data_IF_852159127123
#
_entry.id   IF_852159127123
#
_cell.length_a   1.000
_cell.length_b   1.000
_cell.length_c   1.000
_cell.angle_alpha   90.00
_cell.angle_beta   90.00
_cell.angle_gamma   90.00
#
_symmetry.space_group_name_H-M   'P 1'
#
loop_
_entity.id
_entity.type
_entity.pdbx_description
1 polymer ?
#
# COMPACT_ATOMS: atom_id res chain seq x y z
N UNK A 1 -3.23 -15.12 -13.42
CA UNK A 1 -4.88 -15.44 -13.11
C UNK A 1 -5.22 -13.63 -12.61
N UNK A 2 -6.45 -13.70 -12.45
CA UNK A 2 -6.78 -11.74 -12.00
C UNK A 2 -7.31 -12.18 -10.47
N UNK A 3 -6.62 -11.56 -9.93
CA UNK A 3 -6.91 -11.64 -8.11
C UNK A 3 -7.97 -10.55 -8.15
N UNK A 4 -9.16 -11.14 -7.25
CA UNK A 4 -10.24 -10.61 -6.79
C UNK A 4 -10.66 -10.76 -5.07
N UNK A 5 -11.45 -10.24 -4.85
CA UNK A 5 -11.93 -10.11 -3.47
C UNK A 5 -11.78 -11.67 -2.90
N UNK A 6 -12.60 -12.36 -4.08
CA UNK A 6 -12.93 -13.68 -3.81
C UNK A 6 -12.00 -14.52 -3.66
N UNK A 7 -10.59 -14.26 -4.82
CA UNK A 7 -9.45 -15.19 -4.64
C UNK A 7 -8.68 -15.30 -3.27
N UNK A 8 -8.88 -13.43 -2.89
CA UNK A 8 -8.51 -13.93 -1.21
C UNK A 8 -9.29 -14.41 -0.26
N UNK A 9 -10.15 -14.74 0.01
CA UNK A 9 -10.93 -15.52 0.52
C UNK A 9 -10.41 -16.87 0.16
N UNK A 10 -10.27 -17.37 -0.72
CA UNK A 10 -10.06 -18.72 -1.84
C UNK A 10 -8.61 -19.33 -0.98
N UNK A 11 -8.09 -18.04 -0.80
CA UNK A 11 -6.53 -17.99 -0.63
C UNK A 11 -6.55 -18.72 0.77
N UNK A 12 -7.12 -18.02 1.44
CA UNK A 12 -7.38 -18.46 2.98
C UNK A 12 -7.98 -19.58 3.12
N UNK A 13 -8.21 -20.28 2.77
CA UNK A 13 -9.55 -21.46 2.45
C UNK A 13 -8.21 -22.49 2.39
N UNK A 14 -7.99 -22.10 1.52
CA UNK A 14 -6.85 -23.30 0.93
C UNK A 14 -5.05 -23.20 1.71
N UNK A 15 -5.24 -22.23 2.62
CA UNK A 15 -3.46 -21.58 3.12
C UNK A 15 -2.77 -21.09 2.99
N UNK A 16 -3.16 -20.98 1.39
CA UNK A 16 -1.86 -20.04 0.33
C UNK A 16 -2.04 -18.90 0.89
N UNK A 17 -0.70 -18.25 1.14
CA UNK A 17 0.16 -17.23 1.68
C UNK A 17 -0.61 -16.05 0.64
N UNK A 18 -1.03 -15.15 0.85
CA UNK A 18 -1.17 -13.65 0.04
C UNK A 18 -0.70 -12.53 0.28
N UNK A 19 0.26 -12.15 -0.57
CA UNK A 19 1.30 -11.08 -1.01
C UNK A 19 0.98 -9.98 -1.65
N UNK A 20 1.11 -8.83 -0.88
CA UNK A 20 1.45 -7.29 -0.84
C UNK A 20 2.06 -6.82 -1.12
N UNK A 21 2.09 -5.60 -1.88
CA UNK A 21 3.26 -4.73 -1.66
C UNK A 21 2.19 -3.51 -1.54
N UNK A 22 2.61 -2.43 -0.98
CA UNK A 22 2.05 -0.60 -1.84
C UNK A 22 2.89 -0.55 -2.91
N UNK A 23 2.23 0.35 -4.00
CA UNK A 23 2.60 1.35 -5.04
C UNK A 23 1.91 2.23 -5.20
N UNK A 24 2.79 3.58 -6.15
CA UNK A 24 2.15 4.51 -5.45
C UNK A 24 2.26 5.14 -7.28
N UNK A 25 2.94 4.62 -8.13
CA UNK A 25 3.23 4.99 -9.60
C UNK A 25 3.16 3.68 -10.75
N UNK A 26 2.70 4.03 -11.99
CA UNK A 26 2.22 2.80 -12.90
C UNK A 26 3.76 2.18 -13.01
N UNK A 27 4.99 2.36 -13.25
CA UNK A 27 5.89 1.24 -13.38
C UNK A 27 6.00 0.31 -12.45
N UNK A 28 6.30 0.86 -10.89
CA UNK A 28 6.57 0.04 -9.88
C UNK A 28 5.33 -0.76 -10.00
N UNK A 29 4.31 -0.68 -10.11
CA UNK A 29 2.88 -1.24 -10.19
C UNK A 29 2.90 -2.33 -10.90
N UNK A 30 3.42 -1.92 -12.62
CA UNK A 30 3.93 -3.06 -13.45
C UNK A 30 4.61 -3.64 -13.28
N UNK A 31 6.10 -3.79 -12.27
CA UNK A 31 6.75 -4.91 -12.45
C UNK A 31 5.96 -5.46 -11.36
N UNK A 32 5.65 -4.86 -10.62
CA UNK A 32 5.10 -5.95 -9.10
C UNK A 32 3.67 -6.69 -9.65
N UNK A 33 2.85 -6.41 -10.33
CA UNK A 33 2.12 -7.26 -11.58
C UNK A 33 2.42 -8.13 -12.13
N UNK A 34 3.65 -7.99 -12.76
CA UNK A 34 4.52 -8.88 -13.53
C UNK A 34 5.15 -9.85 -12.96
N UNK A 35 5.55 -9.62 -11.88
CA UNK A 35 6.10 -10.66 -10.72
C UNK A 35 5.12 -11.60 -9.89
N UNK A 36 3.53 -11.90 -10.29
CA UNK A 36 2.59 -12.33 -9.50
C UNK A 36 2.30 -12.06 -8.10
N UNK A 37 2.57 -10.48 -7.73
CA UNK A 37 1.82 -10.24 -6.29
C UNK A 37 0.19 -10.56 -6.68
N UNK A 38 -0.63 -10.59 -5.22
CA UNK A 38 -1.87 -10.75 -5.47
C UNK A 38 -2.18 -9.68 -5.24
N UNK A 39 -1.65 -8.53 -4.68
CA UNK A 39 -2.86 -7.18 -3.76
C UNK A 39 -1.70 -6.54 -4.16
N UNK A 40 -2.03 -5.23 -4.64
CA UNK A 40 -1.18 -3.67 -3.79
C UNK A 40 -2.31 -2.82 -3.54
N UNK A 41 -1.42 -2.56 -2.65
CA UNK A 41 -1.71 -1.17 -1.89
C UNK A 41 -1.67 -0.21 -2.23
N UNK A 42 -2.20 0.87 -2.53
CA UNK A 42 -2.14 2.43 -2.91
C UNK A 42 -1.94 2.81 -1.59
N UNK A 43 -1.57 2.91 -0.72
CA UNK A 43 -1.61 3.40 0.75
C UNK A 43 -1.37 4.99 0.77
N UNK A 44 -1.58 5.86 2.06
CA UNK A 44 -1.86 6.95 2.39
C UNK A 44 -0.44 7.10 3.13
N UNK A 45 1.16 6.17 3.20
CA UNK A 45 2.05 6.38 3.68
C UNK A 45 2.75 6.90 2.18
N UNK A 46 2.04 7.09 1.17
CA UNK A 46 2.83 8.18 -0.10
C UNK A 46 2.82 9.47 0.49
N UNK A 47 2.21 9.83 1.72
CA UNK A 47 2.32 11.34 2.15
C UNK A 47 3.99 11.06 2.39
N UNK A 48 4.10 10.01 3.43
CA UNK A 48 5.92 9.80 3.68
C UNK A 48 6.76 9.68 2.65
N UNK A 49 6.74 8.19 1.95
CA UNK A 49 7.78 8.13 1.19
C UNK A 49 7.83 8.63 -0.69
N UNK A 50 6.72 9.66 -0.60
CA UNK A 50 6.99 10.08 -2.08
C UNK A 50 6.17 11.06 -1.60
N UNK A 51 5.96 11.78 -0.62
CA UNK A 51 5.49 13.58 -0.88
C UNK A 51 6.37 13.78 0.30
N UNK A 52 6.88 13.03 1.25
CA UNK A 52 8.08 13.81 2.45
C UNK A 52 7.67 14.14 2.99
N UNK A 53 6.12 13.94 3.80
CA UNK A 53 5.71 14.33 5.07
C UNK A 53 5.76 13.41 6.26
N UNK A 54 6.03 14.09 6.84
CA UNK A 54 6.45 13.55 8.61
C UNK A 54 5.68 12.51 8.50
N UNK A 55 4.21 12.30 8.68
CA UNK A 55 3.42 11.06 8.39
C UNK A 55 2.21 11.07 7.72
N UNK A 56 1.08 10.74 8.00
CA UNK A 56 -0.14 10.47 6.84
C UNK A 56 -1.27 11.12 7.15
N UNK A 57 -0.91 12.06 7.93
CA UNK A 57 -2.78 13.14 8.04
C UNK A 57 -3.00 14.12 6.99
N UNK A 58 -1.22 14.81 6.51
CA UNK A 58 -1.70 15.73 5.56
C UNK A 58 -2.27 14.70 3.84
N UNK A 59 -2.29 13.62 3.68
CA UNK A 59 -3.00 13.58 2.45
C UNK A 59 -4.15 13.31 2.25
N UNK A 60 -4.47 14.14 1.42
CA UNK A 60 -5.46 14.57 0.80
C UNK A 60 -6.02 13.38 -0.24
N UNK A 61 -7.66 13.07 -0.60
CA UNK A 61 -8.32 12.25 -1.68
C UNK A 61 -7.82 12.43 -2.98
N UNK A 62 -7.31 14.24 -3.30
CA UNK A 62 -6.86 13.90 -4.20
C UNK A 62 -5.50 13.42 -4.94
N UNK A 63 -4.35 13.56 -4.15
CA UNK A 63 -3.45 12.63 -3.72
C UNK A 63 -3.52 11.38 -4.09
N UNK A 64 -4.36 10.74 -3.56
CA UNK A 64 -4.75 9.29 -3.25
C UNK A 64 -5.08 9.24 -4.47
N UNK A 65 -6.32 9.52 -5.16
CA UNK A 65 -6.92 9.53 -6.21
C UNK A 65 -6.12 9.68 -7.76
N UNK A 66 -5.00 10.53 -7.35
CA UNK A 66 -4.00 10.98 -8.42
C UNK A 66 -3.04 9.30 -8.62
N UNK A 67 -2.53 9.02 -7.10
CA UNK A 67 -1.71 7.52 -7.49
C UNK A 67 -2.62 6.22 -7.36
N UNK A 68 -3.70 6.25 -7.02
CA UNK A 68 -4.44 4.96 -7.67
C UNK A 68 -4.87 4.76 -8.86
N UNK A 69 -5.14 6.11 -9.63
CA UNK A 69 -4.92 6.18 -10.91
C UNK A 69 -3.68 5.90 -11.78
N UNK A 70 -2.55 5.85 -11.53
CA UNK A 70 -1.34 5.43 -12.08
C UNK A 70 -0.77 4.05 -11.87
N UNK A 71 -0.91 3.71 -10.59
CA UNK A 71 -1.00 2.02 -10.40
C UNK A 71 -1.97 1.72 -10.93
N UNK A 72 -3.61 1.60 -11.16
CA UNK A 72 -4.19 1.09 -11.87
C UNK A 72 -4.07 0.88 -13.07
N UNK A 73 -3.48 1.69 -13.72
CA UNK A 73 -2.82 1.38 -14.90
C UNK A 73 -2.01 0.61 -15.28
N UNK A 74 -1.46 0.38 -14.42
CA UNK A 74 0.15 -0.74 -14.32
C UNK A 74 -0.25 -1.69 -13.77
N UNK A 75 -1.35 -2.18 -13.25
CA UNK A 75 -1.54 -3.85 -12.32
C UNK A 75 -2.70 -4.25 -13.42
N UNK A 76 -2.57 -4.93 -13.69
CA UNK A 76 -4.04 -5.85 -14.60
C UNK A 76 -4.65 -7.27 -14.01
N UNK A 77 -3.75 -7.75 -13.12
CA UNK A 77 -3.77 -9.13 -12.82
C UNK A 77 -3.86 -9.23 -10.75
N UNK A 78 -3.11 -7.64 -10.73
CA UNK A 78 -3.29 -7.33 -8.76
C UNK A 78 -4.61 -6.90 -8.58
N UNK A 79 -4.98 -7.16 -7.32
CA UNK A 79 -6.00 -6.80 -6.44
C UNK A 79 -5.50 -5.05 -6.52
N UNK A 80 -5.96 -4.10 -7.07
CA UNK A 80 -5.71 -2.86 -6.23
C UNK A 80 -7.02 -2.35 -5.27
N UNK A 81 -6.16 -2.20 -4.13
CA UNK A 81 -6.70 -1.68 -2.79
C UNK A 81 -5.92 0.09 -2.63
N UNK A 82 -7.39 1.33 -3.01
CA UNK A 82 -7.29 2.67 -2.54
C UNK A 82 -7.16 2.53 -1.25
N UNK A 83 -6.62 3.54 -0.44
CA UNK A 83 -6.41 3.94 1.22
C UNK A 83 -7.50 5.10 1.08
N UNK A 84 -8.08 5.25 2.12
CA UNK A 84 -9.00 6.10 2.25
C UNK A 84 -8.42 6.85 3.49
N UNK A 85 -7.58 8.51 3.24
CA UNK A 85 -6.47 9.11 3.56
C UNK A 85 -7.51 10.15 4.72
N UNK A 86 -6.70 10.08 6.57
CA UNK A 86 -7.16 10.85 7.68
C UNK A 86 -8.19 12.02 6.99
N UNK A 87 -9.59 12.05 8.23
CA UNK A 87 -10.79 12.81 7.74
C UNK A 87 -11.54 12.42 6.25
N UNK A 88 -11.26 11.85 5.32
CA UNK A 88 -12.11 11.28 4.18
C UNK A 88 -13.58 9.81 4.73
N UNK A 89 -13.55 9.76 5.72
CA UNK A 89 -14.55 8.59 6.21
C UNK A 89 -14.61 8.59 7.59
N UNK A 90 -14.06 9.62 8.31
CA UNK A 90 -14.19 9.66 9.96
C UNK A 90 -15.70 10.94 10.50
N UNK A 91 -15.74 12.08 9.63
CA UNK A 91 -17.12 13.17 9.39
C UNK A 91 -18.24 12.41 9.49
N UNK A 92 -18.69 11.52 8.53
CA UNK A 92 -19.86 10.87 8.32
C UNK A 92 -19.92 9.59 7.31
N UNK A 93 -20.84 9.01 7.46
CA UNK A 93 -21.04 7.47 6.78
C UNK A 93 -21.22 8.10 5.42
N UNK A 94 -22.24 9.00 4.92
CA UNK A 94 -22.54 10.02 4.01
C UNK A 94 -21.11 9.77 2.69
N UNK A 95 -20.19 10.79 3.39
CA UNK A 95 -18.81 11.40 3.03
C UNK A 95 -17.83 9.56 2.86
N UNK A 96 -18.27 9.21 4.15
CA UNK A 96 -17.09 7.92 3.67
C UNK A 96 -17.61 7.38 2.54
N UNK A 97 -19.19 6.70 2.20
CA UNK A 97 -19.40 6.55 0.79
C UNK A 97 -18.94 7.65 -0.34
N UNK A 98 -19.02 8.59 -0.49
CA UNK A 98 -18.91 9.45 -1.22
C UNK A 98 -17.70 9.53 -1.81
N UNK A 99 -16.45 9.60 -0.34
CA UNK A 99 -14.88 9.06 -0.75
C UNK A 99 -14.60 7.77 -1.86
N UNK A 100 -15.31 6.30 -0.90
CA UNK A 100 -15.13 5.06 -1.17
C UNK A 100 -15.27 5.25 -2.69
N UNK A 101 -16.55 5.88 -3.41
CA UNK A 101 -17.07 6.45 -4.41
C UNK A 101 -15.61 6.58 -5.54
N UNK A 102 -15.41 7.78 -4.86
CA UNK A 102 -14.50 8.95 -5.86
C UNK A 102 -13.37 8.01 -5.97
N UNK A 103 -12.47 7.61 -4.78
CA UNK A 103 -11.53 6.18 -5.69
C UNK A 103 -11.80 5.07 -6.18
N UNK A 104 -13.12 4.68 -5.98
CA UNK A 104 -13.39 3.49 -7.46
C UNK A 104 -13.55 3.92 -8.82
N UNK A 105 -14.10 5.05 -8.99
CA UNK A 105 -14.96 5.45 -9.93
C UNK A 105 -13.65 6.33 -10.59
N UNK A 106 -12.53 7.43 -10.24
CA UNK A 106 -11.92 8.02 -10.52
C UNK A 106 -10.51 7.42 -10.26
N UNK A 107 -10.26 6.47 -9.20
CA UNK A 107 -8.89 5.83 -9.16
C UNK A 107 -9.10 5.07 -10.09
N UNK A 108 -10.06 3.87 -9.82
CA UNK A 108 -10.54 2.64 -10.65
C UNK A 108 -9.46 1.47 -9.95
N UNK A 109 -9.63 1.72 -8.57
CA UNK A 109 -9.20 0.82 -8.29
C UNK A 109 -10.44 -0.35 -7.26
N UNK A 110 -10.29 -1.84 -7.18
CA UNK A 110 -11.41 -2.42 -6.74
C UNK A 110 -11.74 -2.65 -5.50
N UNK A 111 -11.06 -2.56 -4.93
CA UNK A 111 -11.49 -2.21 -3.15
C UNK A 111 -10.94 -0.96 -2.52
N UNK A 112 -11.30 -0.58 -1.43
CA UNK A 112 -10.99 0.42 -0.55
C UNK A 112 -10.39 -0.25 0.16
N UNK A 113 -9.72 1.29 1.41
CA UNK A 113 -9.09 0.42 2.72
C UNK A 113 -9.55 1.71 3.48
N UNK A 114 -9.77 1.45 4.66
CA UNK A 114 -9.98 2.49 6.17
C UNK A 114 -9.61 1.70 7.08
N UNK A 115 -9.15 2.32 8.28
CA UNK A 115 -8.90 2.65 9.51
C UNK A 115 -9.40 2.67 10.55
N UNK A 116 -9.20 1.59 11.71
CA UNK A 116 -10.04 1.76 12.70
C UNK A 116 -10.70 0.22 13.13
N UNK A 117 -11.19 0.08 14.18
CA UNK A 117 -11.85 -1.34 14.61
C UNK A 117 -13.47 -1.10 14.87
N UNK A 118 -14.10 -1.01 15.75
CA UNK A 118 -16.05 -0.71 16.26
C UNK A 118 -16.11 0.57 15.69
N UNK A 119 -15.44 1.38 15.75
CA UNK A 119 -15.81 2.88 15.64
C UNK A 119 -16.20 3.19 14.26
N UNK A 120 -15.68 1.90 12.92
CA UNK A 120 -15.68 2.57 11.97
C UNK A 120 -16.61 1.56 11.00
N UNK A 121 -17.10 0.43 12.05
CA UNK A 121 -18.10 0.10 11.31
C UNK A 121 -19.36 0.49 10.28
N UNK A 122 -20.24 1.31 10.75
CA UNK A 122 -21.30 1.88 10.41
C UNK A 122 -20.47 2.46 8.78
N UNK A 123 -19.35 2.97 8.83
CA UNK A 123 -18.78 3.31 7.25
C UNK A 123 -18.38 1.94 6.36
N UNK A 124 -17.63 0.73 7.31
CA UNK A 124 -17.70 -0.28 6.63
C UNK A 124 -19.26 -0.51 5.56
N UNK A 125 -20.05 -0.71 6.73
CA UNK A 125 -21.36 -1.54 6.33
C UNK A 125 -22.27 -0.69 5.35
N UNK A 126 -21.98 0.86 5.14
CA UNK A 126 -22.19 1.22 4.34
C UNK A 126 -21.69 1.19 3.30
N UNK A 127 -20.27 1.44 3.29
CA UNK A 127 -19.31 0.83 1.64
C UNK A 127 -19.81 0.16 1.01
N UNK A 128 -20.02 -0.97 1.93
CA UNK A 128 -19.88 -2.19 1.47
C UNK A 128 -21.49 -2.87 0.63
N UNK A 129 -22.35 -2.36 1.26
CA UNK A 129 -23.64 -2.50 0.46
C UNK A 129 -24.21 -1.13 -0.28
N UNK A 130 -23.62 -0.68 -0.48
CA UNK A 130 -23.06 0.35 -1.69
C UNK A 130 -21.77 -0.79 -2.94
N UNK A 131 -22.21 -1.98 -2.43
CA UNK A 131 -20.98 -2.67 -3.72
C UNK A 131 -19.58 -2.27 -3.25
N UNK A 132 -18.96 -1.77 -2.71
CA UNK A 132 -17.69 -0.98 -2.73
C UNK A 132 -17.09 -2.01 -1.37
N UNK A 133 -15.95 -3.36 -1.97
CA UNK A 133 -15.30 -3.60 -1.21
C UNK A 133 -14.07 -3.41 0.18
N UNK A 134 -14.20 -3.48 1.14
CA UNK A 134 -13.70 -2.86 2.18
C UNK A 134 -12.55 -3.88 2.85
N UNK A 135 -11.27 -3.08 2.87
CA UNK A 135 -10.40 -3.67 3.40
C UNK A 135 -10.32 -2.88 4.86
N UNK A 136 -10.42 -3.42 6.03
CA UNK A 136 -10.52 -3.18 7.44
C UNK A 136 -8.67 -3.28 7.58
N UNK A 137 -8.15 -2.29 8.88
CA UNK A 137 -7.21 -1.95 9.22
C UNK A 137 -6.87 -1.81 10.61
N UNK A 138 -6.51 -2.78 11.65
CA UNK A 138 -6.81 -2.87 13.43
C UNK A 138 -5.27 -2.96 13.47
N UNK A 139 -4.76 -2.74 14.85
CA UNK A 139 -3.62 -2.60 15.53
C UNK A 139 -2.98 -1.25 15.75
N UNK A 140 -1.61 -0.95 15.16
CA UNK A 140 -1.17 0.19 15.02
C UNK A 140 -1.91 1.06 13.82
N UNK A 141 -2.71 2.15 13.51
CA UNK A 141 -3.51 2.80 13.04
C UNK A 141 -2.37 3.78 12.17
N UNK A 142 -1.69 4.41 11.72
CA UNK A 142 -0.86 5.44 11.36
C UNK A 142 -1.68 6.66 11.35
N UNK A 143 -2.90 7.05 11.00
CA UNK A 143 -3.80 8.03 10.85
C UNK A 143 -4.27 8.38 12.77
N UNK A 144 -4.03 7.24 13.47
CA UNK A 144 -4.03 7.34 14.84
C UNK A 144 -2.86 8.15 15.43
N UNK A 145 -1.77 8.33 15.19
CA UNK A 145 -0.84 8.63 15.61
C UNK A 145 -0.43 9.41 16.79
N UNK A 146 -1.12 10.51 16.54
CA UNK A 146 -1.62 11.58 17.37
C UNK A 146 -2.24 11.19 19.32
N UNK A 147 -3.11 10.19 19.01
CA UNK A 147 -4.00 9.46 19.56
C UNK A 147 -3.20 8.81 20.34
N UNK A 148 -2.17 8.06 19.98
CA UNK A 148 -1.31 6.75 20.68
C UNK A 148 0.23 7.11 21.29
N UNK A 149 0.27 8.55 20.96
CA UNK A 149 1.53 9.25 21.09
C UNK A 149 2.93 8.53 20.18
N UNK A 150 3.13 8.14 19.18
CA UNK A 150 3.75 7.72 18.16
C UNK A 150 3.25 6.36 17.81
N UNK A 151 4.32 5.76 17.06
CA UNK A 151 4.00 3.98 16.40
C UNK A 151 4.78 3.61 17.16
N UNK A 152 3.35 3.07 17.98
CA UNK A 152 3.45 1.73 19.11
C UNK A 152 2.70 0.27 18.85
N UNK A 153 3.49 -0.50 19.27
CA UNK A 153 2.86 -1.80 19.23
C UNK A 153 1.67 -2.12 20.01
N UNK A 154 0.84 -2.36 19.05
CA UNK A 154 -0.94 -2.47 20.12
C UNK A 154 -1.39 -4.07 20.30
N UNK A 155 -1.79 -4.22 21.46
CA UNK A 155 -2.67 -5.34 21.92
C UNK A 155 -1.35 -5.98 23.18
N UNK A 156 -0.70 -5.51 23.36
CA UNK A 156 0.29 -6.17 24.38
C UNK A 156 -0.39 -6.31 26.01
N UNK A 157 -1.42 -5.47 26.20
CA UNK A 157 -2.11 -5.92 27.57
C UNK A 157 -3.36 -6.67 27.39
N UNK A 158 -4.14 -7.47 28.25
CA UNK A 158 -4.87 -8.48 28.12
C UNK A 158 -6.21 -7.89 27.67
N UNK A 159 -6.09 -6.38 27.86
CA UNK A 159 -7.76 -5.60 27.67
C UNK A 159 -7.11 -4.98 26.53
N UNK A 160 -6.15 -4.68 25.74
CA UNK A 160 -5.84 -4.48 24.61
C UNK A 160 -5.77 -5.48 23.45
N UNK A 161 -6.13 -6.92 24.01
CA UNK A 161 -5.46 -7.85 23.17
C UNK A 161 -6.71 -8.78 22.97
N UNK A 162 -7.71 -8.49 24.03
CA UNK A 162 -9.20 -8.57 24.10
C UNK A 162 -9.86 -7.41 22.90
N UNK A 163 -9.66 -6.32 23.03
CA UNK A 163 -10.53 -5.51 22.12
C UNK A 163 -10.00 -5.43 20.59
N UNK A 164 -8.92 -5.73 20.44
CA UNK A 164 -8.23 -6.15 18.86
C UNK A 164 -9.04 -7.25 18.43
N UNK A 165 -9.15 -8.40 19.28
CA UNK A 165 -10.09 -9.71 19.04
C UNK A 165 -11.32 -9.35 18.62
N UNK A 166 -11.88 -8.36 19.60
CA UNK A 166 -13.48 -8.05 19.18
C UNK A 166 -13.72 -7.14 18.05
N UNK A 167 -12.78 -6.20 17.82
CA UNK A 167 -12.52 -5.53 16.87
C UNK A 167 -12.33 -6.17 15.15
N UNK A 168 -11.73 -7.09 15.46
CA UNK A 168 -11.13 -8.29 14.16
C UNK A 168 -12.67 -8.46 13.86
N UNK A 169 -13.69 -9.22 14.92
CA UNK A 169 -14.73 -9.46 14.71
C UNK A 169 -16.06 -8.84 14.32
N UNK A 170 -15.74 -7.03 14.64
CA UNK A 170 -16.88 -6.13 14.36
C UNK A 170 -16.97 -5.88 13.02
N UNK A 171 -15.27 -5.60 12.44
CA UNK A 171 -15.30 -5.10 11.12
C UNK A 171 -15.86 -6.28 10.05
N UNK A 172 -15.19 -7.39 10.24
CA UNK A 172 -15.36 -8.94 9.29
C UNK A 172 -17.41 -8.88 9.63
N UNK A 173 -18.52 -8.90 10.55
CA UNK A 173 -19.72 -8.59 10.46
C UNK A 173 -19.99 -7.13 10.16
N UNK A 174 -19.53 -6.53 9.90
CA UNK A 174 -19.73 -5.13 9.44
C UNK A 174 -19.60 -5.15 7.39
N UNK A 175 -18.67 -6.40 7.41
CA UNK A 175 -18.69 -6.83 5.50
C UNK A 175 -17.84 -6.75 5.14
N UNK A 176 -16.07 -6.10 5.71
CA UNK A 176 -14.86 -6.02 5.07
C UNK A 176 -14.69 -7.41 4.88
N UNK A 177 -13.84 -7.68 3.21
CA UNK A 177 -13.51 -9.15 2.90
C UNK A 177 -12.13 -9.04 3.06
N UNK A 178 -11.08 -8.63 4.05
CA UNK A 178 -10.06 -8.83 4.74
C UNK A 178 -9.68 -7.52 5.75
N UNK A 179 -8.24 -7.79 6.33
CA UNK A 179 -8.39 -7.01 7.25
C UNK A 179 -6.57 -6.94 7.81
N UNK A 180 -6.07 -5.66 7.35
CA UNK A 180 -4.68 -5.29 7.77
C UNK A 180 -4.54 -5.90 9.92
N UNK A 181 -3.38 -6.33 10.34
CA UNK A 181 -3.20 -6.07 11.40
C UNK A 181 -1.60 -5.49 10.87
N UNK A 182 -1.50 -4.66 11.86
CA UNK A 182 -0.41 -3.66 12.00
C UNK A 182 0.36 -3.33 13.40
N UNK A 183 1.93 -3.60 13.56
CA UNK A 183 2.25 -4.15 14.61
C UNK A 183 1.26 -4.37 16.11
N UNK A 184 1.08 -5.43 15.95
CA UNK A 184 0.56 -6.68 16.53
C UNK A 184 1.42 -7.55 16.97
N UNK A 185 1.43 -8.16 18.55
CA UNK A 185 2.15 -9.24 18.85
C UNK A 185 1.77 -10.56 17.85
N UNK A 186 2.79 -11.15 17.51
CA UNK A 186 2.57 -12.80 16.70
C UNK A 186 1.86 -13.84 17.01
N UNK A 187 1.75 -13.95 18.26
CA UNK A 187 0.89 -15.23 18.81
C UNK A 187 -0.60 -14.68 18.86
N UNK A 188 -1.49 -12.81 19.26
CA UNK A 188 -2.24 -12.52 19.21
C UNK A 188 -2.75 -12.22 17.48
N UNK A 189 -1.86 -12.03 16.82
CA UNK A 189 -2.06 -12.20 15.26
C UNK A 189 -2.25 -13.53 15.01
N UNK A 190 -1.98 -14.58 15.20
CA UNK A 190 -2.13 -15.52 14.86
C UNK A 190 -3.76 -16.06 15.21
N UNK A 191 -4.19 -15.63 16.55
CA UNK A 191 -5.84 -16.15 17.23
C UNK A 191 -6.52 -15.13 16.26
N UNK A 192 -5.94 -14.00 15.86
CA UNK A 192 -7.18 -13.20 15.24
C UNK A 192 -7.74 -14.10 13.71
N UNK A 193 -6.55 -14.38 13.22
CA UNK A 193 -6.66 -15.54 12.12
C UNK A 193 -7.49 -15.80 11.63
N UNK A 194 -7.18 -17.20 12.81
CA UNK A 194 -7.86 -18.38 13.16
C UNK A 194 -9.30 -17.80 14.12
N UNK A 195 -9.61 -16.43 14.45
CA UNK A 195 -10.97 -16.17 14.70
C UNK A 195 -11.99 -15.90 14.24
N UNK A 196 -11.65 -15.50 12.72
CA UNK A 196 -12.20 -14.49 11.67
C UNK A 196 -11.89 -15.48 10.48
N UNK A 197 -12.83 -15.31 9.23
CA UNK A 197 -13.60 -15.83 8.27
C UNK A 197 -12.25 -15.12 7.06
N UNK A 198 -12.45 -13.60 7.54
CA UNK A 198 -11.37 -13.25 6.18
C UNK A 198 -10.29 -12.90 6.68
N UNK A 199 -9.53 -13.29 5.32
CA UNK A 199 -7.89 -12.84 5.35
C UNK A 199 -7.40 -11.66 6.20
N UNK A 200 -6.36 -12.24 7.15
CA UNK A 200 -5.72 -11.73 7.91
C UNK A 200 -4.30 -10.87 7.11
N UNK A 201 -3.51 -9.77 6.83
CA UNK A 201 -2.50 -9.05 6.14
C UNK A 201 -1.75 -8.95 7.34
N UNK A 202 -0.51 -9.07 7.24
CA UNK A 202 -0.03 -8.60 8.69
C UNK A 202 1.37 -7.80 8.13
N UNK A 203 1.49 -6.45 8.91
CA UNK A 203 3.06 -6.00 8.44
C UNK A 203 3.39 -5.79 9.99
N UNK A 204 4.64 -6.42 10.49
CA UNK A 204 4.67 -6.32 11.68
C UNK A 204 3.79 -7.12 12.81
N UNK A 205 3.17 -8.32 12.12
CA UNK A 205 2.64 -9.44 12.88
C UNK A 205 2.86 -10.68 13.12
N UNK A 206 3.91 -11.03 12.57
CA UNK A 206 4.56 -12.08 12.21
C UNK A 206 4.15 -12.86 11.16
N UNK A 207 4.47 -14.56 11.13
CA UNK A 207 4.25 -14.97 10.00
C UNK A 207 2.69 -15.84 10.17
N UNK A 208 1.74 -15.70 11.42
CA UNK A 208 0.55 -16.13 11.66
C UNK A 208 -0.85 -15.71 10.81
N UNK A 209 -0.41 -14.90 10.15
CA UNK A 209 -1.32 -14.06 8.93
C UNK A 209 -1.58 -14.94 7.91
N UNK A 210 -2.46 -14.93 7.42
CA UNK A 210 -2.72 -15.34 6.23
C UNK A 210 -2.06 -14.89 4.64
N UNK A 211 -1.76 -13.32 4.69
CA UNK A 211 -0.80 -12.71 3.89
C UNK A 211 -0.04 -11.67 4.49
N UNK A 212 0.74 -11.15 3.96
CA UNK A 212 1.93 -9.96 4.45
C UNK A 212 2.23 -8.90 3.55
N UNK A 213 2.07 -7.25 3.85
CA UNK A 213 2.34 -6.38 3.21
C UNK A 213 3.53 -5.55 3.66
N UNK A 214 4.03 -4.51 2.59
CA UNK A 214 4.82 -3.98 3.22
C UNK A 214 5.46 -3.20 2.30
N UNK A 215 5.47 -1.78 2.63
CA UNK A 215 6.05 -0.61 2.13
C UNK A 215 7.06 -0.65 1.25
N UNK A 216 7.30 -1.01 -0.24
CA UNK A 216 7.98 -1.18 -1.27
C UNK A 216 9.92 -0.58 -1.16
N UNK A 217 9.47 0.49 -0.73
CA UNK A 217 10.71 1.35 -0.64
C UNK A 217 11.86 1.03 0.14
N UNK A 218 10.87 0.25 1.54
CA UNK A 218 11.27 -0.25 2.94
C UNK A 218 11.60 -1.47 2.32
N UNK A 219 11.41 -2.76 1.41
CA UNK A 219 11.85 -3.48 1.54
C UNK A 219 12.92 -3.35 0.58
N UNK A 220 13.04 -2.85 -0.85
CA UNK A 220 13.90 -2.46 -1.75
C UNK A 220 15.07 -1.75 -1.18
N UNK A 221 15.23 -0.85 -0.06
CA UNK A 221 15.86 -0.17 0.79
C UNK A 221 16.44 1.19 0.18
N UNK A 222 15.14 1.97 -0.30
CA UNK A 222 15.49 2.90 -0.79
C UNK A 222 15.33 4.27 0.13
N UNK A 223 14.83 3.94 1.06
CA UNK A 223 14.84 4.71 2.24
C UNK A 223 15.61 4.46 2.94
N UNK A 224 16.81 5.54 3.49
CA UNK A 224 17.59 5.08 4.46
C UNK A 224 17.85 5.83 5.77
N UNK A 225 16.84 6.65 6.26
CA UNK A 225 17.22 7.39 7.67
C UNK A 225 16.16 6.37 8.83
N UNK A 226 15.16 5.51 8.38
CA UNK A 226 15.00 4.77 9.32
C UNK A 226 14.02 3.46 8.64
N UNK A 227 14.35 2.26 9.44
CA UNK A 227 13.81 0.85 8.67
C UNK A 227 13.17 0.19 9.77
N UNK A 228 11.93 0.06 10.27
CA UNK A 228 11.09 -0.35 10.87
C UNK A 228 11.89 -2.23 11.32
N UNK A 229 11.94 -2.61 12.87
CA UNK A 229 12.21 -3.74 13.10
C UNK A 229 11.92 -4.88 12.60
N UNK A 230 10.65 -4.70 11.62
CA UNK A 230 9.85 -5.82 11.06
C UNK A 230 10.05 -5.55 9.57
N UNK A 231 10.43 -4.86 9.11
CA UNK A 231 10.97 -5.03 7.48
C UNK A 231 12.34 -5.80 7.10
N UNK A 232 12.07 -6.86 6.69
CA UNK A 232 12.98 -7.12 5.62
C UNK A 232 13.54 -6.30 4.14
N UNK A 233 14.79 -6.01 4.56
CA UNK A 233 15.48 -5.71 2.44
C UNK A 233 15.45 -7.01 2.00
N UNK A 234 15.12 -7.08 0.85
CA UNK A 234 15.39 -8.14 -0.28
C UNK A 234 16.51 -7.25 -1.29
N UNK A 235 16.68 -6.33 -1.69
CA UNK A 235 17.21 -5.48 -1.71
C UNK A 235 18.07 -4.42 -1.60
N UNK A 236 19.08 -3.41 -1.79
CA UNK A 236 19.42 -2.43 -1.65
C UNK A 236 19.37 -0.75 -2.80
N UNK A 237 18.67 -1.27 -3.08
CA UNK A 237 17.95 -0.17 -4.53
C UNK A 237 18.80 0.71 -4.56
N UNK A 238 18.24 1.61 -2.87
CA UNK A 238 18.64 2.56 -3.09
C UNK A 238 20.23 3.27 -2.86
N UNK A 239 21.45 2.62 -2.91
CA UNK A 239 22.48 2.34 -3.18
C UNK A 239 22.43 2.19 -4.79
N UNK A 240 21.79 1.26 -5.50
CA UNK A 240 22.14 1.21 -6.80
C UNK A 240 22.05 2.22 -7.61
N UNK A 241 20.99 3.08 -7.11
CA UNK A 241 20.74 4.53 -7.89
C UNK A 241 21.58 5.16 -7.49
N UNK A 242 22.37 5.48 -6.30
CA UNK A 242 23.27 6.50 -6.42
C UNK A 242 24.32 6.44 -7.13
N UNK A 243 24.67 5.40 -7.40
CA UNK A 243 25.89 5.10 -7.99
C UNK A 243 25.71 5.16 -9.47
N UNK A 244 24.59 4.94 -10.27
CA UNK A 244 24.11 4.70 -11.46
C UNK A 244 23.66 6.46 -11.54
N UNK A 245 23.14 7.37 -10.77
CA UNK A 245 23.20 8.70 -10.56
C UNK A 245 24.52 9.44 -10.60
N UNK A 246 25.56 8.66 -10.13
CA UNK A 246 27.32 9.43 -9.97
C UNK A 246 27.57 9.10 -11.01
N UNK A 247 27.50 7.60 -11.83
CA UNK A 247 28.14 7.45 -13.41
C UNK A 247 27.76 8.67 -14.35
N UNK A 248 26.51 8.82 -14.04
CA UNK A 248 25.92 9.41 -15.18
C UNK A 248 26.09 10.98 -14.71
N UNK A 249 26.23 11.53 -14.09
CA UNK A 249 26.82 12.54 -13.31
C UNK A 249 28.51 12.66 -14.16
N UNK A 250 29.34 11.70 -13.71
CA UNK A 250 30.55 12.14 -14.01
C UNK A 250 30.64 11.85 -15.67
N UNK A 251 29.73 10.91 -16.36
CA UNK A 251 30.33 10.64 -17.52
C UNK A 251 29.57 11.98 -18.42
N UNK A 252 28.81 12.44 -17.80
CA UNK A 252 28.52 13.89 -18.39
C UNK A 252 29.12 14.68 -18.55
N UNK A 253 29.78 15.17 -17.66
CA UNK A 253 30.93 15.94 -16.89
C UNK A 253 31.98 15.77 -17.61
N UNK A 254 32.73 14.59 -17.74
CA UNK A 254 33.89 13.84 -18.87
C UNK A 254 33.56 14.43 -20.21
N UNK A 255 32.18 14.21 -20.79
CA UNK A 255 31.78 14.31 -22.30
C UNK A 255 31.61 12.99 -23.05
N UNK A 256 32.17 11.73 -21.82
CA UNK A 256 31.92 10.70 -22.64
C UNK A 256 30.57 9.99 -22.80
N UNK A 257 29.86 10.61 -22.18
CA UNK A 257 28.29 10.21 -22.45
C UNK A 257 27.36 11.78 -22.94
N UNK A 258 26.49 11.86 -24.28
CA UNK A 258 26.43 10.85 -24.84
C UNK A 258 27.33 10.42 -26.04
N UNK A 259 27.70 9.00 -25.82
CA UNK A 259 28.67 8.11 -27.30
C UNK A 259 27.65 8.43 -28.04
N UNK A 260 29.08 8.19 -29.36
CA UNK A 260 28.46 7.82 -31.07
C UNK A 260 27.36 7.14 -30.83
N UNK A 261 26.89 6.28 -30.27
CA UNK A 261 25.11 5.20 -30.22
C UNK A 261 24.14 5.62 -29.48
N UNK A 262 24.68 6.90 -28.72
CA UNK A 262 23.14 7.79 -28.13
C UNK A 262 23.14 8.89 -29.27
N UNK A 263 23.83 9.04 -30.25
CA UNK A 263 23.48 10.32 -31.10
C UNK A 263 22.59 9.99 -32.42
N UNK A 264 22.03 11.24 -33.06
CA UNK A 264 21.36 11.31 -34.29
C UNK A 264 22.59 11.49 -35.08
N UNK A 265 22.39 10.74 -36.36
CA UNK A 265 23.21 11.84 -37.45
C UNK A 265 22.32 12.64 -38.48
N UNK A 266 22.86 13.88 -39.30
CA UNK A 266 22.56 14.63 -40.33
C UNK A 266 23.53 14.19 -41.47
N UNK A 267 23.00 14.06 -42.40
CA UNK A 267 23.68 14.21 -43.93
C UNK A 267 24.55 15.48 -44.01
N UNK A 268 25.61 15.17 -44.51
CA UNK A 268 26.51 16.45 -44.85
C UNK A 268 25.93 17.25 -46.35
N UNK A 269 25.31 16.73 -47.11
CA UNK A 269 24.45 17.75 -47.97
C UNK A 269 23.50 18.79 -47.15
N UNK A 270 23.18 18.69 -46.17
CA UNK A 270 21.91 18.94 -45.38
C UNK A 270 23.32 20.21 -44.59
N UNK A 271 23.77 19.43 -43.82
CA UNK A 271 25.14 20.49 -43.39
C UNK A 271 25.51 21.59 -44.03
N UNK A 272 25.76 21.37 -45.19
CA UNK A 272 26.39 22.45 -46.35
C UNK A 272 25.58 23.28 -46.49
N UNK A 273 24.31 23.40 -46.80
CA UNK A 273 23.23 24.08 -46.66
C UNK A 273 22.98 25.05 -45.89
N UNK A 274 23.58 25.23 -44.97
CA UNK A 274 23.39 25.72 -43.65
C UNK A 274 24.37 27.05 -43.36
N UNK A 275 25.44 26.96 -44.05
CA UNK A 275 26.29 27.36 -44.20
C UNK A 275 26.75 28.08 -45.70
#
# INVERSE_FOLDING_TARGET
MKNTVSTFKEQKVKGDKITMLTAYDYSTAKLMDQSGINGILVGDSLGMVMLGYENTLPVTMEDMIHHTRAVTRGAKDALVVGDMPFMSYQVSVEEAMYNAGRLMKEGRCQAVKLEGGASVCPQIKAITAASSPVMAHIGLTPQSVNVFGGFKVQGKSEEGAKKLIEEAKAVEEAGAFAIVLECVPAKLAEIISESINIPTIGIGAGSGCDGQILVYQDMLGMVSDFTPKFVKQFAKVGDVMKEAFAAYIEETKQGSFPAPEHTFKISEDVINKLY
#
